data_IF_590276691636
#
_entry.id   IF_590276691636
#
_cell.length_a   1.000
_cell.length_b   1.000
_cell.length_c   1.000
_cell.angle_alpha   90.00
_cell.angle_beta   90.00
_cell.angle_gamma   90.00
#
_symmetry.space_group_name_H-M   'P 1'
#
loop_
_entity.id
_entity.type
_entity.pdbx_description
1 polymer ?
#
# COMPACT_ATOMS: atom_id res chain seq x y z
N UNK A 1 -64.75 -27.08 -35.41
CA UNK A 1 -64.12 -26.97 -33.97
C UNK A 1 -63.09 -28.17 -34.72
N UNK A 2 -62.44 -28.81 -35.21
CA UNK A 2 -61.14 -29.67 -35.81
C UNK A 2 -60.13 -28.28 -36.44
N UNK A 3 -60.83 -27.51 -37.15
CA UNK A 3 -59.68 -26.42 -38.12
C UNK A 3 -59.25 -25.62 -37.04
N UNK A 4 -60.54 -25.01 -36.51
CA UNK A 4 -59.85 -24.02 -35.51
C UNK A 4 -59.51 -24.77 -34.17
N UNK A 5 -59.59 -25.44 -33.81
CA UNK A 5 -58.17 -26.47 -32.74
C UNK A 5 -57.12 -26.15 -33.73
N UNK A 6 -56.74 -26.46 -34.96
CA UNK A 6 -55.69 -26.59 -35.39
C UNK A 6 -54.58 -25.47 -35.75
N UNK A 7 -55.80 -24.37 -36.16
CA UNK A 7 -55.12 -22.92 -36.72
C UNK A 7 -54.44 -22.48 -35.29
N UNK A 8 -55.23 -22.54 -34.08
CA UNK A 8 -55.05 -22.01 -32.74
C UNK A 8 -53.52 -22.68 -32.37
N UNK A 9 -53.55 -24.03 -32.89
CA UNK A 9 -52.36 -24.62 -32.64
C UNK A 9 -51.07 -24.64 -33.30
N UNK A 10 -50.99 -23.88 -34.37
CA UNK A 10 -50.70 -23.24 -35.47
C UNK A 10 -49.72 -21.68 -34.81
N UNK A 11 -50.50 -20.91 -34.67
CA UNK A 11 -50.63 -19.68 -34.23
C UNK A 11 -49.51 -19.57 -33.15
N UNK A 12 -50.24 -20.76 -31.72
CA UNK A 12 -49.00 -21.05 -30.81
C UNK A 12 -47.67 -21.34 -30.95
N UNK A 13 -47.60 -22.71 -32.02
CA UNK A 13 -46.46 -22.89 -32.04
C UNK A 13 -45.31 -21.77 -32.88
N UNK A 14 -45.85 -20.90 -33.63
CA UNK A 14 -45.27 -19.98 -34.54
C UNK A 14 -45.01 -18.83 -33.57
N UNK A 15 -45.99 -18.54 -32.56
CA UNK A 15 -45.39 -17.42 -31.58
C UNK A 15 -44.23 -17.78 -30.61
N UNK A 16 -45.01 -18.72 -30.19
CA UNK A 16 -43.31 -19.56 -28.97
C UNK A 16 -42.31 -19.48 -29.93
N UNK A 17 -42.40 -20.13 -31.29
CA UNK A 17 -40.95 -20.56 -31.98
C UNK A 17 -40.28 -18.93 -32.59
N UNK A 18 -41.22 -18.44 -32.46
CA UNK A 18 -40.85 -16.42 -32.94
C UNK A 18 -40.24 -15.74 -31.53
N UNK A 19 -40.82 -16.07 -30.17
CA UNK A 19 -39.98 -15.39 -29.04
C UNK A 19 -39.01 -16.51 -28.74
N UNK A 20 -38.90 -17.68 -29.22
CA UNK A 20 -37.41 -18.40 -29.10
C UNK A 20 -36.38 -17.83 -29.69
N UNK A 21 -36.64 -17.39 -31.05
CA UNK A 21 -35.60 -17.01 -31.68
C UNK A 21 -35.21 -15.57 -31.07
N UNK A 22 -36.28 -14.67 -30.89
CA UNK A 22 -36.24 -13.45 -30.50
C UNK A 22 -35.27 -13.42 -28.98
N UNK A 23 -35.05 -14.79 -28.24
CA UNK A 23 -34.78 -14.81 -27.20
C UNK A 23 -33.25 -14.79 -27.24
N UNK A 24 -32.89 -16.37 -28.33
CA UNK A 24 -31.45 -16.61 -28.54
C UNK A 24 -30.79 -15.50 -29.13
N UNK A 25 -31.21 -14.15 -29.49
CA UNK A 25 -30.32 -13.32 -30.75
C UNK A 25 -30.08 -11.91 -29.60
N UNK A 26 -30.75 -11.51 -28.63
CA UNK A 26 -30.82 -10.70 -27.94
C UNK A 26 -29.27 -10.46 -27.32
N UNK A 27 -28.70 -9.32 -27.58
CA UNK A 27 -27.46 -8.97 -27.25
C UNK A 27 -27.41 -8.89 -25.74
N UNK A 28 -26.21 -9.50 -25.05
CA UNK A 28 -26.22 -10.19 -23.40
C UNK A 28 -24.23 -9.70 -22.93
N UNK A 29 -24.36 -9.67 -22.07
CA UNK A 29 -23.10 -9.39 -21.32
C UNK A 29 -23.19 -10.27 -19.99
N UNK A 30 -21.73 -11.30 -19.48
CA UNK A 30 -22.24 -11.75 -18.47
C UNK A 30 -20.17 -11.56 -17.98
N UNK A 31 -20.38 -11.07 -16.94
CA UNK A 31 -19.33 -10.73 -16.36
C UNK A 31 -18.83 -12.42 -15.25
N UNK A 32 -17.55 -12.53 -15.52
CA UNK A 32 -16.89 -13.96 -14.86
C UNK A 32 -16.11 -13.45 -13.76
N UNK A 33 -15.57 -12.67 -13.92
CA UNK A 33 -14.31 -11.82 -12.58
C UNK A 33 -14.21 -10.59 -12.71
N UNK A 34 -14.91 -10.39 -11.06
CA UNK A 34 -14.62 -10.92 -9.81
C UNK A 34 -16.34 -11.61 -9.69
N UNK A 35 -15.85 -13.10 -9.07
CA UNK A 35 -16.92 -13.09 -8.69
C UNK A 35 -17.53 -13.22 -6.98
N UNK A 36 -18.46 -14.18 -6.40
CA UNK A 36 -19.11 -13.14 -4.84
C UNK A 36 -18.35 -13.81 -4.32
N UNK A 37 -17.16 -14.93 -4.45
CA UNK A 37 -16.52 -15.57 -3.22
C UNK A 37 -15.10 -14.60 -3.81
N UNK A 38 -14.76 -13.58 -4.08
CA UNK A 38 -13.33 -13.18 -4.61
C UNK A 38 -13.69 -11.90 -3.47
N UNK A 39 -12.04 -11.89 -2.52
CA UNK A 39 -12.05 -10.83 -1.78
C UNK A 39 -10.34 -10.32 -2.51
N UNK A 40 -10.85 -8.99 -2.89
CA UNK A 40 -9.88 -8.36 -3.78
C UNK A 40 -8.99 -7.63 -2.52
N UNK A 41 -7.41 -7.41 -2.56
CA UNK A 41 -6.67 -6.26 -1.30
C UNK A 41 -6.16 -5.49 -2.64
N UNK A 42 -6.82 -4.04 -2.04
CA UNK A 42 -5.91 -2.83 -3.00
C UNK A 42 -4.29 -2.71 -2.65
N UNK A 43 -3.89 -2.03 -4.00
CA UNK A 43 -2.93 -2.46 -4.91
C UNK A 43 -2.51 -3.55 -5.45
N UNK A 44 -3.59 -4.48 -5.38
CA UNK A 44 -3.38 -5.71 -6.47
C UNK A 44 -3.48 -5.53 -7.71
N UNK A 45 -3.10 -6.59 -8.73
CA UNK A 45 -3.48 -6.78 -10.12
C UNK A 45 -4.59 -7.75 -10.23
N UNK A 46 -5.61 -7.68 -10.27
CA UNK A 46 -6.85 -8.26 -10.94
C UNK A 46 -7.29 -8.00 -12.49
N UNK A 47 -7.55 -9.79 -12.66
CA UNK A 47 -8.44 -9.96 -14.23
C UNK A 47 -9.37 -9.49 -13.52
N UNK A 48 -10.21 -8.47 -14.68
CA UNK A 48 -11.70 -8.59 -14.93
C UNK A 48 -11.89 -8.83 -16.23
N UNK A 49 -12.38 -9.85 -16.15
CA UNK A 49 -13.27 -11.19 -17.10
C UNK A 49 -14.86 -11.28 -17.76
N UNK A 50 -15.23 -10.65 -19.26
CA UNK A 50 -16.60 -11.33 -19.37
C UNK A 50 -16.53 -11.70 -20.60
N UNK A 51 -17.66 -12.62 -21.29
CA UNK A 51 -17.98 -13.04 -22.36
C UNK A 51 -19.45 -11.91 -22.46
N UNK A 52 -19.27 -11.85 -23.86
CA UNK A 52 -20.50 -11.35 -24.67
C UNK A 52 -21.32 -12.17 -25.69
N UNK A 53 -22.78 -11.57 -25.78
CA UNK A 53 -23.09 -13.00 -26.95
C UNK A 53 -24.09 -11.48 -27.67
N UNK A 54 -24.05 -12.08 -29.02
CA UNK A 54 -24.10 -11.46 -29.84
C UNK A 54 -23.92 -9.43 -30.16
N UNK A 55 -22.77 -9.58 -29.23
CA UNK A 55 -22.14 -8.22 -29.46
C UNK A 55 -21.07 -7.88 -30.31
N UNK A 56 -20.85 -6.93 -31.26
CA UNK A 56 -19.85 -7.35 -32.17
C UNK A 56 -18.54 -6.86 -31.56
N UNK A 57 -17.51 -7.34 -31.94
CA UNK A 57 -15.85 -6.99 -31.50
C UNK A 57 -15.68 -5.58 -31.50
N UNK A 58 -16.47 -4.89 -32.64
CA UNK A 58 -15.87 -3.54 -32.45
C UNK A 58 -16.89 -2.61 -31.87
N UNK A 59 -17.73 -3.04 -30.64
CA UNK A 59 -17.97 -2.17 -29.63
C UNK A 59 -17.28 -1.96 -28.29
N UNK A 60 -17.29 -0.85 -27.48
CA UNK A 60 -16.48 -0.63 -26.37
C UNK A 60 -17.54 -1.03 -25.45
N UNK A 61 -16.75 -1.62 -24.10
CA UNK A 61 -16.94 -2.03 -23.07
C UNK A 61 -16.64 -1.33 -21.61
N UNK A 62 -16.37 0.02 -21.41
CA UNK A 62 -16.61 0.63 -19.96
C UNK A 62 -16.72 -0.61 -18.97
N UNK A 63 -15.60 0.08 -17.69
CA UNK A 63 -16.27 -0.69 -16.66
C UNK A 63 -16.03 0.13 -15.84
N UNK A 64 -17.34 0.51 -14.61
CA UNK A 64 -17.08 1.22 -13.84
C UNK A 64 -17.24 0.25 -12.31
N UNK A 65 -16.80 1.04 -11.53
CA UNK A 65 -17.40 0.17 -10.15
C UNK A 65 -18.16 1.06 -9.17
N UNK A 66 -19.16 0.21 -8.31
CA UNK A 66 -20.35 0.58 -7.57
C UNK A 66 -19.53 0.40 -5.96
N UNK A 67 -19.84 0.66 -4.85
CA UNK A 67 -19.38 0.24 -3.78
C UNK A 67 -20.87 0.09 -3.28
N UNK A 68 -21.22 -1.01 -2.15
CA UNK A 68 -22.55 -1.48 -1.69
C UNK A 68 -22.34 -1.02 -0.35
N UNK A 69 -23.20 -0.10 0.15
CA UNK A 69 -22.82 0.11 1.40
C UNK A 69 -23.50 -0.51 2.48
N UNK A 70 -23.09 -0.54 3.88
CA UNK A 70 -24.29 -1.58 4.37
C UNK A 70 -25.27 -1.08 4.98
N UNK A 71 -26.58 -1.80 5.88
CA UNK A 71 -27.37 -1.03 6.08
C UNK A 71 -26.90 -0.70 7.33
N UNK A 72 -27.79 0.31 7.96
CA UNK A 72 -28.98 1.42 7.49
C UNK A 72 -27.50 2.47 6.45
N UNK A 73 -28.56 2.46 5.51
CA UNK A 73 -28.14 3.22 4.38
C UNK A 73 -27.94 4.65 4.93
N UNK A 74 -26.69 5.34 4.64
CA UNK A 74 -26.53 6.51 5.03
C UNK A 74 -27.07 7.77 4.17
N UNK A 75 -27.52 8.21 5.16
CA UNK A 75 -28.74 9.18 4.20
C UNK A 75 -27.67 10.85 3.76
N UNK A 76 -26.48 10.76 4.09
CA UNK A 76 -25.89 12.12 3.50
C UNK A 76 -24.40 11.39 2.89
N UNK A 77 -24.62 11.58 1.65
CA UNK A 77 -22.52 11.31 0.62
C UNK A 77 -23.34 11.04 -0.33
N UNK A 78 -22.67 11.37 -1.25
CA UNK A 78 -22.72 10.88 -2.56
C UNK A 78 -20.93 10.17 -3.15
N UNK A 79 -21.65 9.06 -3.16
CA UNK A 79 -21.14 7.76 -3.33
C UNK A 79 -20.89 8.26 -5.18
N UNK A 80 -19.18 8.64 -5.24
CA UNK A 80 -18.99 8.09 -6.51
C UNK A 80 -19.02 6.94 -6.86
N UNK A 81 -19.53 6.47 -8.13
CA UNK A 81 -19.16 5.15 -9.09
C UNK A 81 -17.94 6.00 -9.82
N UNK A 82 -16.29 5.62 -9.68
CA UNK A 82 -15.68 5.47 -10.08
C UNK A 82 -15.48 4.37 -11.77
N UNK A 83 -15.22 5.33 -12.67
CA UNK A 83 -15.28 4.59 -13.83
C UNK A 83 -13.67 4.01 -13.73
N UNK A 84 -13.51 2.81 -13.87
CA UNK A 84 -11.97 2.28 -14.13
C UNK A 84 -11.97 2.31 -15.45
N UNK A 85 -12.50 1.91 -16.51
CA UNK A 85 -11.84 2.32 -17.89
C UNK A 85 -13.34 2.77 -18.61
N UNK A 86 -12.62 3.88 -19.63
CA UNK A 86 -13.70 4.55 -20.57
C UNK A 86 -13.67 4.09 -21.74
N UNK A 87 -12.95 3.31 -22.70
CA UNK A 87 -12.77 3.07 -23.51
C UNK A 87 -11.71 1.93 -24.28
N UNK A 88 -12.67 0.93 -23.23
CA UNK A 88 -12.29 -0.77 -23.20
C UNK A 88 -12.58 -1.47 -24.56
N UNK A 89 -11.58 -2.32 -25.21
CA UNK A 89 -11.64 -3.22 -26.59
C UNK A 89 -12.88 -4.38 -25.84
N UNK A 90 -13.61 -4.69 -26.57
CA UNK A 90 -13.81 -6.00 -26.57
C UNK A 90 -13.37 -7.35 -26.24
N UNK A 91 -12.40 -7.16 -25.90
CA UNK A 91 -11.57 -8.24 -25.65
C UNK A 91 -12.13 -9.35 -24.73
N UNK A 92 -12.96 -9.17 -23.70
CA UNK A 92 -13.17 -10.36 -22.74
C UNK A 92 -12.58 -10.34 -21.47
N UNK A 93 -10.93 -9.61 -21.17
CA UNK A 93 -10.11 -9.45 -20.53
C UNK A 93 -9.42 -8.37 -20.47
N UNK A 94 -9.83 -7.69 -19.06
CA UNK A 94 -8.83 -6.50 -19.04
C UNK A 94 -8.06 -6.62 -16.97
N UNK A 95 -6.88 -6.17 -16.98
CA UNK A 95 -5.70 -6.20 -16.13
C UNK A 95 -6.41 -4.57 -14.88
N UNK A 96 -6.90 -5.00 -14.16
CA UNK A 96 -7.17 -3.75 -13.45
C UNK A 96 -6.10 -3.47 -11.90
N UNK A 97 -5.49 -2.62 -11.92
CA UNK A 97 -5.07 -2.60 -10.44
C UNK A 97 -5.81 -1.16 -9.43
N UNK A 98 -6.01 -2.68 -8.65
CA UNK A 98 -6.95 -2.16 -7.88
C UNK A 98 -6.27 -0.75 -6.82
N UNK A 99 -7.06 0.42 -6.92
CA UNK A 99 -6.64 2.09 -5.96
C UNK A 99 -6.80 1.77 -4.35
N UNK A 100 -5.59 2.43 -3.87
CA UNK A 100 -5.62 1.98 -2.15
C UNK A 100 -6.42 3.03 -1.47
N UNK A 101 -6.82 3.41 -2.66
CA UNK A 101 -8.42 4.72 -2.31
C UNK A 101 -9.89 3.93 -2.18
N UNK A 102 -10.48 2.80 -2.47
CA UNK A 102 -11.37 2.51 -2.24
C UNK A 102 -11.44 1.66 -0.79
N UNK A 103 -12.49 2.65 -0.24
CA UNK A 103 -12.28 1.68 1.19
C UNK A 103 -12.73 0.25 1.35
N UNK A 104 -12.88 0.02 2.69
CA UNK A 104 -13.34 -1.74 2.43
C UNK A 104 -14.98 -2.14 2.15
N UNK A 105 -15.47 -3.28 1.90
CA UNK A 105 -16.56 -3.09 1.45
C UNK A 105 -17.08 -4.53 0.39
N UNK A 106 -18.27 -4.16 0.59
CA UNK A 106 -18.62 -5.01 -0.82
C UNK A 106 -18.60 -3.74 -1.96
N UNK A 107 -18.64 -4.76 -2.71
CA UNK A 107 -18.88 -4.02 -4.40
C UNK A 107 -19.29 -4.94 -5.39
N UNK A 108 -19.80 -3.81 -6.36
CA UNK A 108 -19.84 -4.42 -7.99
C UNK A 108 -19.48 -3.89 -8.76
N UNK A 109 -19.39 -4.31 -10.37
CA UNK A 109 -18.82 -3.83 -11.32
C UNK A 109 -19.64 -3.96 -12.16
N UNK A 110 -19.95 -2.59 -13.19
CA UNK A 110 -21.12 -2.55 -14.27
C UNK A 110 -20.19 -2.51 -15.35
N UNK A 111 -20.23 -3.15 -16.34
CA UNK A 111 -20.01 -3.18 -17.54
C UNK A 111 -20.94 -2.93 -18.91
N UNK A 112 -21.00 -2.21 -19.64
CA UNK A 112 -22.07 -1.14 -20.60
C UNK A 112 -21.03 -1.59 -21.96
N UNK A 113 -21.38 -2.47 -22.98
CA UNK A 113 -21.48 -2.24 -24.06
C UNK A 113 -22.13 -1.21 -25.29
N UNK A 114 -21.34 -0.93 -25.89
CA UNK A 114 -22.20 0.44 -26.53
C UNK A 114 -21.47 0.34 -28.38
N UNK A 115 -21.89 0.95 -29.41
CA UNK A 115 -21.01 1.13 -30.53
C UNK A 115 -20.17 2.18 -30.76
N UNK A 116 -20.72 3.63 -30.80
CA UNK A 116 -20.44 4.87 -30.37
C UNK A 116 -20.88 5.99 -29.63
N UNK A 117 -21.00 7.44 -29.41
CA UNK A 117 -21.00 8.33 -28.82
C UNK A 117 -21.84 8.92 -29.86
N UNK A 118 -23.38 9.59 -29.30
CA UNK A 118 -23.69 9.45 -28.01
C UNK A 118 -24.04 7.99 -27.83
N UNK A 119 -24.07 7.71 -26.95
CA UNK A 119 -24.68 6.51 -26.15
C UNK A 119 -26.36 6.10 -26.23
N UNK A 120 -26.52 5.14 -27.56
CA UNK A 120 -27.87 5.18 -27.26
C UNK A 120 -28.43 2.97 -26.90
N UNK A 121 -29.12 3.01 -25.98
CA UNK A 121 -29.86 1.71 -25.68
C UNK A 121 -28.09 0.94 -25.14
N UNK A 122 -27.53 0.73 -24.07
CA UNK A 122 -26.33 0.15 -24.24
C UNK A 122 -27.00 -0.60 -23.18
N UNK A 123 -25.67 -2.37 -23.67
CA UNK A 123 -26.24 -3.22 -23.07
C UNK A 123 -25.64 -3.31 -21.79
N UNK A 124 -26.11 -3.43 -20.56
CA UNK A 124 -25.52 -3.19 -19.64
C UNK A 124 -25.54 -4.53 -18.54
N UNK A 125 -24.87 -4.53 -17.80
CA UNK A 125 -24.80 -5.97 -16.96
C UNK A 125 -23.67 -5.68 -15.79
N UNK A 126 -24.50 -6.01 -14.63
CA UNK A 126 -23.49 -6.07 -13.21
C UNK A 126 -23.20 -7.37 -12.75
N UNK A 127 -22.03 -7.31 -12.12
CA UNK A 127 -21.39 -8.53 -11.87
C UNK A 127 -21.96 -9.11 -10.44
N UNK A 128 -21.45 -9.75 -9.98
CA UNK A 128 -21.49 -10.39 -8.48
C UNK A 128 -21.11 -9.62 -7.38
N UNK A 129 -21.63 -9.42 -6.37
CA UNK A 129 -21.33 -8.56 -4.78
C UNK A 129 -19.92 -9.39 -5.20
N UNK A 130 -18.80 -9.07 -4.88
CA UNK A 130 -17.48 -9.20 -4.66
C UNK A 130 -16.62 -7.85 -3.17
N UNK A 131 -15.65 -8.45 -2.89
CA UNK A 131 -15.40 -7.79 -1.38
C UNK A 131 -13.79 -7.08 -1.55
N UNK A 132 -13.75 -5.81 -1.23
CA UNK A 132 -12.66 -5.34 -1.23
C UNK A 132 -12.08 -5.09 0.17
N UNK A 133 -10.58 -5.80 0.45
CA UNK A 133 -10.26 -5.99 2.09
C UNK A 133 -9.95 -4.52 2.84
N UNK A 134 -9.84 -4.73 3.85
CA UNK A 134 -9.42 -3.77 4.73
C UNK A 134 -7.40 -3.71 4.16
N UNK A 135 -6.86 -3.04 3.27
CA UNK A 135 -5.38 -2.69 3.48
C UNK A 135 -5.11 -2.29 5.18
N UNK A 136 -4.24 -3.14 5.69
CA UNK A 136 -3.20 -3.39 6.87
C UNK A 136 -2.12 -2.88 6.53
N UNK A 137 -2.12 -1.11 6.62
CA UNK A 137 -1.01 -0.60 6.57
C UNK A 137 -0.27 -0.88 7.67
N UNK A 138 0.96 -1.49 7.76
CA UNK A 138 1.83 -1.71 8.90
C UNK A 138 1.57 -3.58 9.30
N UNK A 139 2.60 -3.91 10.72
CA UNK A 139 2.58 -5.00 11.33
C UNK A 139 3.28 -6.11 10.48
N UNK A 140 3.63 -5.78 9.25
CA UNK A 140 4.73 -6.87 8.80
C UNK A 140 6.00 -6.70 9.13
N UNK A 141 6.35 -8.06 9.60
CA UNK A 141 7.58 -8.47 10.71
C UNK A 141 8.81 -9.04 9.22
N UNK A 142 9.68 -8.68 9.75
CA UNK A 142 10.74 -9.76 9.05
C UNK A 142 10.52 -11.05 9.87
N UNK A 143 11.54 -12.17 9.62
CA UNK A 143 12.46 -13.38 9.98
C UNK A 143 11.94 -13.87 11.28
N UNK A 144 12.99 -12.39 11.80
CA UNK A 144 13.22 -12.57 13.33
C UNK A 144 11.80 -11.56 14.11
N UNK A 145 10.44 -11.52 13.48
CA UNK A 145 9.23 -11.00 14.14
C UNK A 145 9.51 -9.12 14.38
N UNK A 146 10.27 -8.65 13.62
CA UNK A 146 10.54 -7.15 14.05
C UNK A 146 10.02 -6.49 13.22
N UNK A 147 9.37 -5.16 13.66
CA UNK A 147 8.21 -4.61 12.70
C UNK A 147 9.04 -3.49 11.73
N UNK A 148 9.21 -4.04 10.23
CA UNK A 148 9.98 -3.41 9.41
C UNK A 148 9.41 -2.17 8.82
N UNK A 149 8.09 -2.10 8.76
CA UNK A 149 7.59 -0.71 8.88
C UNK A 149 7.99 0.49 10.13
N UNK A 150 8.30 0.31 11.07
CA UNK A 150 8.39 1.33 12.06
C UNK A 150 9.90 1.12 12.00
N UNK A 151 10.87 0.43 11.03
CA UNK A 151 12.93 0.78 11.38
C UNK A 151 13.24 -0.14 11.71
N UNK A 152 12.42 -1.37 12.40
CA UNK A 152 12.84 -2.35 13.15
C UNK A 152 13.65 -3.42 12.64
N UNK A 153 14.48 -4.04 13.00
CA UNK A 153 15.34 -5.24 12.34
C UNK A 153 15.98 -6.05 13.10
N UNK A 154 15.99 -7.40 13.25
CA UNK A 154 16.47 -8.32 13.89
C UNK A 154 17.79 -8.04 13.99
N UNK A 155 18.55 -8.34 15.19
CA UNK A 155 19.76 -8.03 15.91
C UNK A 155 20.27 -9.73 16.11
N UNK A 156 20.95 -10.38 15.71
CA UNK A 156 21.36 -11.75 16.01
C UNK A 156 22.12 -11.67 16.92
N UNK A 157 23.04 -10.58 16.98
CA UNK A 157 24.52 -10.40 18.20
C UNK A 157 23.41 -10.17 19.28
N UNK A 158 22.06 -9.72 19.80
CA UNK A 158 21.81 -9.19 20.94
C UNK A 158 20.27 -9.99 21.20
N UNK A 159 20.16 -10.61 20.14
CA UNK A 159 18.63 -11.63 19.96
C UNK A 159 17.55 -10.45 20.08
N UNK A 160 17.31 -9.24 19.66
CA UNK A 160 16.29 -8.40 20.15
C UNK A 160 16.27 -7.80 18.68
N UNK A 161 14.58 -6.91 18.62
CA UNK A 161 14.36 -6.28 17.35
C UNK A 161 15.25 -4.63 17.65
N UNK A 162 15.67 -3.99 17.08
CA UNK A 162 16.66 -3.03 17.13
C UNK A 162 16.69 -2.01 15.98
N UNK A 163 15.87 -0.48 15.94
CA UNK A 163 16.50 0.25 14.97
C UNK A 163 18.19 0.29 14.68
N UNK A 164 19.05 0.41 13.46
CA UNK A 164 19.98 0.67 13.68
C UNK A 164 20.73 1.68 13.17
N UNK A 165 19.94 2.57 13.26
CA UNK A 165 20.84 3.69 12.88
C UNK A 165 20.49 4.36 14.48
N UNK A 166 19.63 3.96 15.40
CA UNK A 166 19.30 4.20 17.12
C UNK A 166 20.77 3.37 17.75
N UNK A 167 20.99 2.26 17.45
CA UNK A 167 21.77 1.65 18.26
C UNK A 167 22.78 0.32 17.40
N UNK A 168 23.73 0.04 17.75
CA UNK A 168 24.37 -0.97 17.14
C UNK A 168 24.20 -2.15 17.61
N UNK A 169 24.28 -2.76 16.56
CA UNK A 169 23.95 -4.48 16.55
C UNK A 169 25.40 -4.97 16.78
N UNK A 170 25.91 -5.47 18.02
CA UNK A 170 27.42 -6.33 18.66
C UNK A 170 26.85 -7.23 20.13
N UNK A 171 27.77 -8.10 20.10
CA UNK A 171 28.09 -8.96 20.80
C UNK A 171 29.01 -7.87 21.97
N UNK A 172 30.01 -7.27 21.68
CA UNK A 172 30.74 -6.40 22.33
C UNK A 172 29.92 -5.69 23.70
N UNK A 173 30.77 -6.15 24.83
CA UNK A 173 29.79 -5.30 26.32
C UNK A 173 30.35 -3.52 25.90
N UNK A 174 28.86 -2.72 26.29
CA UNK A 174 29.29 -1.51 26.02
C UNK A 174 29.88 -0.63 27.22
N UNK A 175 30.44 0.31 27.56
CA UNK A 175 30.54 1.24 27.68
C UNK A 175 30.23 2.64 27.82
N UNK A 176 29.42 3.29 28.72
CA UNK A 176 28.58 4.56 29.03
C UNK A 176 29.13 5.69 29.29
N UNK A 177 29.24 6.96 28.63
CA UNK A 177 30.01 7.77 29.51
C UNK A 177 29.08 8.83 29.20
N UNK A 178 28.93 10.01 30.00
CA UNK A 178 28.17 10.99 29.82
C UNK A 178 28.79 12.04 30.14
N UNK A 179 28.77 13.24 28.78
CA UNK A 179 29.53 14.20 29.00
C UNK A 179 28.53 15.46 29.01
N UNK A 180 28.83 16.37 29.76
CA UNK A 180 28.14 17.75 30.46
C UNK A 180 28.90 18.96 29.79
N UNK A 181 27.93 19.64 28.19
CA UNK A 181 27.94 20.38 28.02
C UNK A 181 27.63 21.55 28.56
N UNK A 182 27.78 22.90 27.49
CA UNK A 182 26.98 24.03 27.22
C UNK A 182 26.18 23.97 27.37
N UNK A 183 24.80 24.90 27.67
CA UNK A 183 23.53 25.60 27.70
C UNK A 183 22.60 24.11 28.49
N UNK A 184 23.48 23.74 29.21
CA UNK A 184 22.85 22.54 30.34
C UNK A 184 22.98 21.21 28.99
N UNK A 185 23.14 21.20 28.12
CA UNK A 185 23.24 19.97 27.15
C UNK A 185 23.92 18.58 27.99
N UNK A 186 23.72 17.85 27.07
CA UNK A 186 24.71 16.60 27.66
C UNK A 186 24.54 15.29 26.34
N UNK A 187 25.89 14.85 26.30
CA UNK A 187 26.26 13.67 25.22
C UNK A 187 26.16 12.49 26.11
N UNK A 188 24.81 10.98 26.28
CA UNK A 188 25.53 9.83 26.34
C UNK A 188 25.84 9.02 25.69
N UNK A 189 27.18 8.81 25.64
CA UNK A 189 27.82 8.07 24.41
C UNK A 189 28.25 6.93 24.88
N UNK A 190 27.92 5.95 24.64
CA UNK A 190 27.82 3.97 24.80
C UNK A 190 28.67 3.63 23.19
N UNK A 191 30.67 3.20 23.58
CA UNK A 191 31.46 2.85 22.93
C UNK A 191 31.08 1.58 23.30
N UNK A 192 31.84 0.56 22.45
CA UNK A 192 32.24 -0.72 22.22
C UNK A 192 33.62 -1.20 22.12
N UNK A 193 33.95 -1.50 23.50
CA UNK A 193 35.77 -1.16 23.36
C UNK A 193 36.47 -2.60 22.39
N UNK A 194 35.22 -3.37 22.52
CA UNK A 194 35.94 -4.85 21.73
C UNK A 194 35.82 -4.66 20.10
N UNK A 195 34.87 -4.01 19.76
CA UNK A 195 34.18 -3.87 18.00
C UNK A 195 34.57 -2.19 18.20
N UNK A 196 35.22 -1.41 17.83
CA UNK A 196 35.09 0.12 18.03
C UNK A 196 34.72 0.93 16.46
N UNK A 197 33.65 -0.10 15.78
CA UNK A 197 32.86 0.64 14.64
C UNK A 197 31.86 1.56 15.02
N UNK A 198 31.52 1.74 16.18
CA UNK A 198 30.40 3.24 16.33
C UNK A 198 30.26 3.10 17.25
N UNK A 199 29.80 4.16 17.79
CA UNK A 199 29.37 4.65 18.41
C UNK A 199 27.80 5.39 18.71
N UNK A 200 27.22 5.04 19.84
CA UNK A 200 25.79 4.72 20.23
C UNK A 200 25.48 6.22 21.28
N UNK A 201 25.14 7.23 20.56
CA UNK A 201 25.01 8.59 20.92
C UNK A 201 23.21 8.50 21.91
N UNK A 202 23.09 9.52 22.84
CA UNK A 202 21.72 9.71 23.18
C UNK A 202 21.84 11.79 22.98
N UNK A 203 21.68 12.37 22.44
CA UNK A 203 22.01 13.92 22.78
C UNK A 203 20.64 14.51 23.38
N UNK A 204 20.78 15.15 24.35
CA UNK A 204 19.92 16.00 25.15
C UNK A 204 19.29 17.67 24.07
N UNK A 205 18.08 17.44 23.63
CA UNK A 205 17.73 18.73 23.78
C UNK A 205 16.11 18.70 23.95
N UNK A 206 15.15 19.51 22.79
CA UNK A 206 13.59 19.60 23.29
C UNK A 206 13.28 18.53 23.38
N UNK A 207 13.72 17.18 22.09
CA UNK A 207 13.62 15.88 21.70
C UNK A 207 14.96 15.48 22.45
N UNK A 208 14.73 14.07 22.72
CA UNK A 208 15.80 13.38 23.17
C UNK A 208 16.23 12.40 21.64
N UNK A 209 17.33 13.01 21.01
CA UNK A 209 17.97 12.48 19.65
C UNK A 209 18.47 10.72 20.23
N UNK A 210 18.21 9.81 19.47
CA UNK A 210 19.13 8.67 19.49
C UNK A 210 20.07 8.37 18.75
N UNK A 211 21.24 8.50 18.00
CA UNK A 211 21.85 7.90 17.00
C UNK A 211 23.26 6.83 17.10
N UNK A 212 23.43 6.33 16.61
CA UNK A 212 24.51 5.59 16.23
C UNK A 212 25.41 5.68 14.53
N UNK A 213 26.47 6.00 15.18
CA UNK A 213 27.43 6.73 14.38
C UNK A 213 28.55 5.93 14.22
N UNK A 214 28.78 5.85 12.67
CA UNK A 214 30.04 4.75 12.52
C UNK A 214 31.44 5.50 12.41
N UNK A 215 32.50 4.77 12.95
CA UNK A 215 33.90 5.49 13.10
C UNK A 215 34.22 5.70 11.91
N UNK A 216 34.56 7.17 12.00
CA UNK A 216 35.36 8.05 11.00
C UNK A 216 36.67 8.13 10.91
N UNK A 217 37.51 8.25 9.95
CA UNK A 217 39.50 8.51 10.08
C UNK A 217 39.12 10.15 11.06
N UNK A 218 40.16 9.84 11.25
CA UNK A 218 40.63 11.37 12.37
C UNK A 218 41.77 11.30 12.45
N UNK A 219 42.68 12.32 12.48
CA UNK A 219 43.96 12.61 12.88
C UNK A 219 44.71 12.68 14.51
N UNK A 220 43.44 12.84 14.99
CA UNK A 220 43.57 13.10 16.74
C UNK A 220 42.41 12.62 17.76
N UNK A 221 42.21 11.82 18.80
CA UNK A 221 41.13 11.22 18.69
C UNK A 221 40.45 10.37 18.05
N UNK A 222 39.24 10.33 18.84
CA UNK A 222 38.17 9.12 18.10
C UNK A 222 36.88 10.31 17.08
N UNK A 223 36.72 9.90 16.30
CA UNK A 223 35.87 11.06 15.43
C UNK A 223 34.58 9.30 14.82
N UNK A 224 33.57 9.77 14.96
CA UNK A 224 32.43 8.98 14.44
C UNK A 224 31.58 10.14 13.57
N UNK A 225 31.09 10.08 12.28
CA UNK A 225 30.25 10.62 11.48
C UNK A 225 29.04 9.97 10.81
N UNK A 226 28.24 10.22 10.47
CA UNK A 226 27.27 9.81 9.34
C UNK A 226 27.83 10.00 7.69
N UNK A 227 28.26 9.73 7.16
CA UNK A 227 28.38 9.22 5.79
C UNK A 227 28.96 10.60 5.07
N UNK A 228 27.23 11.34 5.20
CA UNK A 228 27.38 12.87 4.79
C UNK A 228 27.21 13.94 5.06
N UNK A 229 28.17 13.53 6.40
CA UNK A 229 28.50 14.83 7.61
C UNK A 229 27.95 15.41 8.36
N UNK A 230 26.36 15.29 7.82
CA UNK A 230 25.65 16.11 8.80
C UNK A 230 25.31 16.25 9.98
N UNK A 231 26.24 14.94 10.81
CA UNK A 231 26.16 14.56 12.23
C UNK A 231 27.53 14.33 12.43
N UNK A 232 28.54 15.00 13.61
CA UNK A 232 29.99 14.50 13.52
C UNK A 232 30.37 14.53 15.20
N UNK A 233 30.50 13.23 15.96
CA UNK A 233 31.18 13.65 17.35
C UNK A 233 32.50 13.43 17.18
N UNK A 234 33.04 14.14 18.22
CA UNK A 234 34.25 14.27 18.50
C UNK A 234 34.64 13.71 20.04
N UNK A 235 35.39 12.72 20.11
CA UNK A 235 36.33 12.87 21.60
C UNK A 235 37.31 12.49 21.66
N UNK A 236 38.12 13.41 22.93
CA UNK A 236 39.43 13.52 22.93
C UNK A 236 39.92 13.37 24.59
N UNK A 237 39.50 11.95 24.93
CA UNK A 237 39.89 11.70 26.33
C UNK A 237 39.16 12.26 26.58
N UNK A 238 38.62 12.75 27.79
CA UNK A 238 38.02 13.25 28.83
C UNK A 238 37.00 14.28 28.54
N UNK A 239 37.14 15.53 27.06
CA UNK A 239 36.41 16.48 26.29
C UNK A 239 35.51 15.39 25.04
N UNK A 240 34.42 16.32 24.59
CA UNK A 240 33.51 16.15 23.47
C UNK A 240 33.04 16.66 22.62
N UNK A 241 33.06 16.63 21.56
CA UNK A 241 31.60 18.05 21.09
C UNK A 241 31.25 17.19 20.17
N UNK A 242 29.65 18.19 19.58
CA UNK A 242 29.27 17.68 18.47
C UNK A 242 29.14 18.89 17.31
N UNK A 243 29.35 18.53 15.78
CA UNK A 243 28.57 19.35 14.36
C UNK A 243 27.61 18.87 13.87
N UNK A 244 26.53 19.31 13.77
CA UNK A 244 25.46 19.86 12.73
C UNK A 244 25.60 19.88 11.53
N UNK A 245 24.45 19.43 10.55
CA UNK A 245 24.20 20.03 9.67
C UNK A 245 25.25 20.80 8.11
N UNK A 246 25.39 21.47 7.15
CA UNK A 246 26.00 21.44 6.17
C UNK A 246 26.09 23.32 5.52
N UNK A 247 26.82 24.09 5.87
CA UNK A 247 27.97 24.02 6.76
C UNK A 247 27.95 23.80 8.81
N UNK A 248 28.93 22.41 9.18
CA UNK A 248 29.06 22.29 9.96
C UNK A 248 28.88 23.03 11.10
N UNK A 249 27.66 22.78 12.25
CA UNK A 249 27.78 24.39 13.38
C UNK A 249 28.29 23.03 14.17
N UNK A 250 28.76 23.60 15.59
CA UNK A 250 29.01 23.03 16.49
C UNK A 250 27.70 23.21 17.97
N UNK A 251 27.08 22.16 17.86
CA UNK A 251 25.30 22.37 18.65
C UNK A 251 25.39 22.02 19.71
N UNK A 252 26.80 21.18 20.12
CA UNK A 252 27.34 20.51 21.64
C UNK A 252 29.06 20.81 21.72
N UNK A 253 28.58 22.04 22.79
CA UNK A 253 30.00 22.53 22.80
C UNK A 253 30.52 22.38 24.15
N UNK A 254 32.23 22.39 24.35
CA UNK A 254 32.52 22.12 25.70
C UNK A 254 32.23 21.61 26.68
N UNK A 255 32.21 19.97 25.85
CA UNK A 255 31.59 19.02 26.72
C UNK A 255 32.47 18.28 27.64
N UNK A 256 32.45 17.62 29.01
CA UNK A 256 33.13 17.33 29.71
C UNK A 256 32.79 16.11 30.33
N UNK A 257 33.65 14.61 30.52
CA UNK A 257 33.32 13.80 30.90
C UNK A 257 33.08 13.57 32.65
N UNK A 258 31.77 13.68 33.09
CA UNK A 258 31.68 12.96 34.76
C UNK A 258 31.64 11.61 35.31
#
# INVERSE_FOLDING_TARGET
>A
MKKVISILLTVTVIAVGVVFMTIKNKPSITVISPTKDDVITPGSDVEIKWATKNIPDTYKVPVAIRRIPPPPLQEEGQEFDPVIFTNLENSGVANWTVSNMYPAGNYVLTLNAYESLPITDPVSKESDIFKIAEMTIGGQKDEGGCLIGAGYSWCEAKQICIRSFEKYCTKATPKAFVFKCDDSKSINATFYPTDDKFVDLVLSGEDEMRISLPRAISASGARYAKADESIVFWNKGDTAFVTEGTPAEETYSNCVLK
#
